data_IF_210740814861
#
_entry.id   IF_210740814861
#
_cell.length_a   1.000
_cell.length_b   1.000
_cell.length_c   1.000
_cell.angle_alpha   90.00
_cell.angle_beta   90.00
_cell.angle_gamma   90.00
#
_symmetry.space_group_name_H-M   'P 1'
#
loop_
_entity.id
_entity.type
_entity.pdbx_description
1 polymer ?
#
# COMPACT_ATOMS: atom_id res chain seq x y z
N UNK A 1 22.67 6.63 8.41
CA UNK A 1 22.30 7.65 10.15
C UNK A 1 21.95 6.93 10.88
N UNK A 2 20.65 5.78 10.54
CA UNK A 2 20.44 5.03 11.70
C UNK A 2 21.34 3.93 12.51
N UNK A 3 21.64 3.50 12.27
CA UNK A 3 23.11 2.69 12.55
C UNK A 3 24.08 3.66 13.56
N UNK A 4 23.94 5.73 13.64
CA UNK A 4 24.76 5.91 14.71
C UNK A 4 23.33 6.23 15.43
N UNK A 5 22.38 6.58 15.69
CA UNK A 5 21.23 6.71 16.26
C UNK A 5 21.00 6.02 17.21
N UNK A 6 21.31 4.33 16.94
CA UNK A 6 20.96 3.23 17.86
C UNK A 6 21.80 3.28 18.89
N UNK A 7 23.32 3.62 18.91
CA UNK A 7 24.24 2.90 19.60
C UNK A 7 24.34 3.76 20.70
N UNK A 8 23.57 4.63 20.69
CA UNK A 8 23.22 5.35 22.42
C UNK A 8 22.95 5.54 23.34
N UNK A 9 21.90 4.83 23.61
CA UNK A 9 21.31 3.78 24.64
C UNK A 9 20.97 2.92 24.59
N UNK A 10 21.40 2.28 26.13
CA UNK A 10 21.23 0.91 26.48
C UNK A 10 19.97 1.50 26.79
N UNK A 11 18.78 0.89 26.04
CA UNK A 11 17.65 0.63 26.58
C UNK A 11 17.03 -0.48 26.85
N UNK A 12 16.73 -0.65 28.68
CA UNK A 12 16.45 -1.92 28.86
C UNK A 12 14.73 -2.26 28.58
N UNK A 13 15.17 -3.21 28.12
CA UNK A 13 13.77 -3.99 27.12
C UNK A 13 12.56 -3.65 27.96
N UNK A 14 11.68 -3.41 28.26
CA UNK A 14 10.44 -3.68 28.90
C UNK A 14 9.75 -4.06 27.62
N UNK A 15 9.03 -5.40 28.30
CA UNK A 15 8.24 -6.10 26.91
C UNK A 15 6.94 -4.89 27.23
N UNK A 16 6.49 -4.50 26.43
CA UNK A 16 5.31 -3.51 25.91
C UNK A 16 4.35 -4.54 24.71
N UNK A 17 3.68 -4.78 25.65
CA UNK A 17 2.42 -5.55 24.47
C UNK A 17 1.41 -3.94 24.36
N UNK A 18 1.48 -4.06 22.68
CA UNK A 18 1.05 -3.47 22.04
C UNK A 18 -0.52 -2.80 22.51
N UNK A 19 -1.50 -1.62 23.21
CA UNK A 19 -2.81 -1.45 23.80
C UNK A 19 -2.96 -1.42 22.11
N UNK A 20 -4.03 -2.12 21.63
CA UNK A 20 -4.80 -1.87 20.16
C UNK A 20 -5.33 -0.75 20.35
N UNK A 21 -4.91 0.12 19.27
CA UNK A 21 -5.30 1.85 18.94
C UNK A 21 -7.30 1.29 18.82
N UNK A 22 -7.66 1.65 19.43
CA UNK A 22 -9.04 1.54 18.77
C UNK A 22 -9.16 3.04 18.25
N UNK A 23 -9.22 3.08 17.06
CA UNK A 23 -10.00 4.25 16.10
C UNK A 23 -11.42 4.14 16.05
N UNK A 24 -12.13 5.02 16.80
CA UNK A 24 -13.51 4.48 16.30
C UNK A 24 -14.00 5.74 15.50
N UNK A 25 -13.82 6.13 14.27
CA UNK A 25 -14.40 6.60 13.27
C UNK A 25 -15.98 5.72 12.42
N UNK A 26 -16.60 6.69 12.76
CA UNK A 26 -18.29 6.51 12.57
C UNK A 26 -18.09 6.96 10.90
N UNK A 27 -18.17 6.05 9.81
CA UNK A 27 -18.18 5.50 8.57
C UNK A 27 -19.08 5.65 8.00
N UNK A 28 -19.58 6.56 7.61
CA UNK A 28 -20.81 7.01 6.43
C UNK A 28 -20.49 5.84 5.40
N UNK A 29 -21.51 4.54 5.11
CA UNK A 29 -21.34 4.34 4.04
C UNK A 29 -20.53 3.49 2.84
N UNK A 30 -19.50 2.97 2.76
CA UNK A 30 -18.84 2.00 2.09
C UNK A 30 -18.93 0.51 2.46
N UNK A 31 -19.74 -0.61 1.83
CA UNK A 31 -19.88 -1.67 2.16
C UNK A 31 -18.76 -2.69 2.05
N UNK A 32 -17.25 -2.17 1.87
CA UNK A 32 -16.59 -3.45 1.42
C UNK A 32 -15.56 -3.92 1.97
N UNK A 33 -15.15 -2.13 2.55
CA UNK A 33 -13.72 -2.47 3.44
C UNK A 33 -14.12 -2.27 5.46
N UNK A 34 -13.91 -3.38 5.65
CA UNK A 34 -14.38 -4.00 7.11
C UNK A 34 -13.21 -3.50 8.05
N UNK A 35 -11.97 -2.85 7.86
CA UNK A 35 -10.77 -2.20 8.30
C UNK A 35 -10.12 -3.32 8.36
N UNK A 36 -8.66 -2.96 9.09
CA UNK A 36 -7.71 -3.72 8.87
C UNK A 36 -7.23 -5.19 9.68
N UNK A 37 -7.95 -5.24 10.50
CA UNK A 37 -7.77 -6.29 11.69
C UNK A 37 -8.68 -7.29 10.90
N UNK A 38 -9.86 -6.88 9.91
CA UNK A 38 -10.54 -7.84 9.24
C UNK A 38 -10.07 -8.66 8.09
N UNK A 39 -8.74 -7.75 7.39
CA UNK A 39 -8.48 -7.81 6.32
C UNK A 39 -7.05 -9.19 6.84
N UNK A 40 -6.32 -8.72 7.73
CA UNK A 40 -5.97 -9.56 8.75
C UNK A 40 -6.29 -11.12 8.72
N UNK A 41 -7.47 -11.13 9.58
CA UNK A 41 -8.32 -12.31 9.99
C UNK A 41 -8.92 -13.23 8.47
N UNK A 42 -8.64 -12.21 7.67
CA UNK A 42 -9.39 -13.26 6.32
C UNK A 42 -8.33 -14.17 5.87
N UNK A 43 -9.21 -15.24 5.14
CA UNK A 43 -8.52 -16.35 4.55
C UNK A 43 -7.46 -16.23 3.61
N UNK A 44 -6.31 -17.11 3.29
CA UNK A 44 -6.02 -16.64 2.06
C UNK A 44 -6.87 -16.69 0.72
N UNK A 45 -6.65 -15.75 -0.50
CA UNK A 45 -7.23 -15.24 -1.21
C UNK A 45 -6.64 -16.11 -2.21
N UNK A 46 -7.18 -16.96 -3.07
CA UNK A 46 -6.92 -18.36 -4.13
C UNK A 46 -7.75 -17.47 -5.60
N UNK A 47 -8.28 -16.54 -5.82
CA UNK A 47 -8.93 -16.25 -6.20
C UNK A 47 -7.79 -15.45 -7.52
N UNK A 48 -7.38 -16.23 -8.57
CA UNK A 48 -6.27 -15.51 -9.14
C UNK A 48 -6.95 -15.41 -10.43
N UNK A 49 -7.75 -16.07 -10.88
CA UNK A 49 -8.42 -16.25 -12.23
C UNK A 49 -9.92 -15.45 -12.13
N UNK A 50 -10.01 -14.76 -13.62
CA UNK A 50 -10.78 -14.07 -13.88
C UNK A 50 -12.08 -14.57 -14.41
N UNK A 51 -12.68 -14.92 -13.88
CA UNK A 51 -13.88 -15.59 -14.67
C UNK A 51 -15.31 -14.78 -15.28
N UNK A 52 -16.26 -15.60 -15.57
CA UNK A 52 -17.63 -14.62 -16.41
C UNK A 52 -18.40 -13.77 -15.28
N UNK A 53 -17.92 -14.24 -14.12
CA UNK A 53 -18.91 -13.36 -13.16
C UNK A 53 -18.13 -12.85 -11.73
N UNK A 54 -16.44 -12.43 -12.22
CA UNK A 54 -15.92 -12.24 -10.94
C UNK A 54 -14.32 -12.92 -10.85
N UNK A 55 -13.70 -12.58 -9.57
CA UNK A 55 -12.72 -13.49 -9.19
C UNK A 55 -13.11 -14.97 -9.03
N UNK A 56 -12.40 -16.23 -9.46
CA UNK A 56 -12.64 -17.36 -9.23
C UNK A 56 -11.25 -17.51 -8.56
N UNK A 57 -10.98 -19.17 -8.08
CA UNK A 57 -9.98 -20.01 -7.74
C UNK A 57 -9.09 -20.41 -9.52
N UNK A 58 -7.64 -20.39 -9.43
CA UNK A 58 -6.72 -20.85 -10.60
C UNK A 58 -7.03 -22.09 -10.21
N UNK A 59 -6.91 -22.97 -11.28
CA UNK A 59 -6.53 -24.45 -11.51
C UNK A 59 -6.05 -24.70 -10.86
N UNK A 60 -5.56 -26.03 -10.32
CA UNK A 60 -4.52 -26.30 -9.18
C UNK A 60 -2.84 -26.54 -10.19
N UNK A 61 -1.99 -26.08 -9.71
CA UNK A 61 -1.08 -26.33 -11.16
C UNK A 61 0.35 -27.02 -10.18
N UNK A 62 0.99 -28.10 -10.50
CA UNK A 62 1.85 -28.72 -9.93
C UNK A 62 2.65 -27.82 -8.76
N UNK A 63 2.88 -27.84 -7.75
CA UNK A 63 3.51 -26.67 -7.39
C UNK A 63 5.12 -26.90 -7.65
N UNK A 64 5.33 -25.91 -7.92
CA UNK A 64 7.04 -25.82 -8.13
C UNK A 64 7.97 -26.10 -7.49
N UNK A 65 8.72 -27.01 -7.62
CA UNK A 65 9.61 -27.71 -7.09
C UNK A 65 10.77 -26.35 -6.39
N UNK A 66 10.83 -25.61 -6.84
CA UNK A 66 11.56 -24.23 -6.35
C UNK A 66 11.70 -23.62 -5.18
N UNK A 67 9.86 -23.29 -4.71
CA UNK A 67 9.92 -22.94 -3.12
C UNK A 67 10.44 -23.93 -1.92
N UNK A 68 10.72 -25.43 -2.72
CA UNK A 68 10.56 -26.15 -1.40
C UNK A 68 11.98 -26.22 -0.72
N UNK A 69 12.87 -25.64 -1.16
CA UNK A 69 14.20 -26.05 -0.56
C UNK A 69 14.58 -24.35 0.84
N UNK A 70 13.69 -23.46 0.24
CA UNK A 70 13.75 -22.21 1.06
C UNK A 70 13.24 -22.33 2.15
N UNK A 71 13.55 -21.65 3.26
CA UNK A 71 13.01 -21.88 5.25
C UNK A 71 12.58 -20.72 5.45
N UNK A 72 13.09 -19.60 4.87
CA UNK A 72 12.34 -18.24 5.82
C UNK A 72 11.68 -17.14 4.68
N UNK A 73 10.55 -16.31 5.25
CA UNK A 73 9.92 -15.28 4.53
C UNK A 73 10.46 -14.25 3.45
N UNK A 74 11.56 -13.76 4.36
CA UNK A 74 12.88 -12.84 3.60
C UNK A 74 13.49 -13.97 2.49
N UNK A 75 14.19 -15.09 2.40
CA UNK A 75 14.69 -15.76 1.65
C UNK A 75 13.87 -16.18 0.28
N UNK A 76 12.52 -16.02 0.56
CA UNK A 76 11.68 -16.13 -0.28
C UNK A 76 11.55 -15.12 -1.27
N UNK A 77 10.90 -13.76 -0.67
CA UNK A 77 11.01 -13.02 -0.99
C UNK A 77 12.28 -12.03 -2.06
N UNK A 78 13.39 -12.23 -1.51
CA UNK A 78 14.69 -12.31 -2.35
C UNK A 78 14.47 -12.98 -3.74
N UNK A 79 14.01 -14.49 -3.55
CA UNK A 79 14.10 -15.29 -5.00
C UNK A 79 12.64 -14.82 -5.61
N UNK A 80 11.54 -14.39 -5.42
CA UNK A 80 10.30 -13.60 -5.58
C UNK A 80 11.07 -12.14 -6.79
N UNK A 81 12.07 -11.39 -5.61
CA UNK A 81 12.70 -10.48 -6.67
C UNK A 81 13.71 -10.68 -7.64
N UNK A 82 14.29 -11.67 -7.37
CA UNK A 82 15.07 -12.59 -8.48
C UNK A 82 14.50 -13.36 -9.23
N UNK A 83 13.48 -13.46 -9.59
CA UNK A 83 12.43 -13.58 -10.84
C UNK A 83 12.06 -12.67 -11.96
N UNK A 84 12.84 -13.37 -13.05
CA UNK A 84 12.32 -12.03 -14.33
C UNK A 84 11.07 -12.25 -14.74
N UNK A 85 10.73 -13.30 -14.90
CA UNK A 85 9.30 -14.01 -15.62
C UNK A 85 7.78 -13.55 -14.94
N UNK A 86 7.39 -12.34 -15.39
CA UNK A 86 6.08 -11.59 -14.55
C UNK A 86 5.12 -12.63 -14.10
N UNK A 87 4.60 -13.88 -14.57
CA UNK A 87 3.77 -14.43 -14.50
C UNK A 87 4.30 -15.60 -13.81
N UNK A 88 5.48 -16.22 -13.25
CA UNK A 88 5.76 -17.03 -12.73
C UNK A 88 6.41 -15.84 -11.20
N UNK A 89 6.75 -14.67 -11.26
CA UNK A 89 6.71 -13.88 -10.09
C UNK A 89 5.43 -13.70 -9.23
N UNK A 90 4.98 -13.51 -10.22
CA UNK A 90 3.37 -13.45 -9.64
C UNK A 90 3.04 -14.84 -8.60
N UNK A 91 3.27 -15.55 -9.46
CA UNK A 91 2.91 -17.24 -8.63
C UNK A 91 3.45 -17.32 -7.64
N UNK A 92 4.97 -17.12 -7.76
CA UNK A 92 6.18 -17.04 -6.40
C UNK A 92 5.66 -16.54 -5.21
N UNK A 93 5.08 -15.43 -5.33
CA UNK A 93 4.69 -14.35 -4.35
C UNK A 93 3.44 -15.41 -3.73
N UNK A 94 2.17 -15.50 -4.17
CA UNK A 94 1.60 -15.91 -3.93
C UNK A 94 2.01 -17.35 -3.10
N UNK A 95 2.45 -18.09 -3.47
CA UNK A 95 3.63 -19.63 -3.10
C UNK A 95 3.96 -18.98 -1.81
N UNK A 96 4.70 -18.34 -1.58
CA UNK A 96 6.13 -17.58 -1.05
C UNK A 96 5.22 -17.54 0.22
N UNK A 97 4.19 -16.06 0.42
CA UNK A 97 2.96 -16.09 1.42
C UNK A 97 2.27 -16.79 1.90
N UNK A 98 1.86 -17.95 1.16
CA UNK A 98 0.88 -19.25 1.45
C UNK A 98 1.68 -20.15 2.17
N UNK A 99 2.79 -20.59 1.34
CA UNK A 99 3.84 -21.22 2.31
C UNK A 99 4.32 -20.84 3.57
N UNK A 100 4.32 -19.48 3.59
CA UNK A 100 5.10 -19.11 4.88
C UNK A 100 3.86 -19.34 5.98
N UNK A 101 2.97 -18.93 5.73
CA UNK A 101 1.48 -18.59 6.67
C UNK A 101 0.81 -19.91 7.30
N UNK A 102 1.14 -20.45 5.91
CA UNK A 102 1.40 -22.73 6.79
C UNK A 102 1.72 -23.13 7.40
N UNK A 103 3.12 -23.08 7.15
CA UNK A 103 4.46 -23.36 7.84
C UNK A 103 4.62 -22.97 8.93
N UNK A 104 4.33 -21.53 9.37
CA UNK A 104 4.93 -21.27 10.44
C UNK A 104 6.17 -20.65 10.15
N UNK A 105 7.06 -20.36 9.40
CA UNK A 105 8.55 -20.55 8.68
C UNK A 105 8.72 -18.97 9.83
N UNK A 106 9.79 -18.84 10.08
CA UNK A 106 10.36 -17.56 10.66
C UNK A 106 10.68 -16.45 9.34
N UNK A 107 10.75 -15.25 9.86
CA UNK A 107 10.63 -13.77 9.00
C UNK A 107 12.17 -14.42 8.28
N UNK A 108 13.32 -14.98 9.19
CA UNK A 108 14.66 -15.26 9.02
C UNK A 108 15.33 -13.76 8.68
N UNK A 109 16.54 -13.78 7.69
CA UNK A 109 17.01 -12.48 7.06
C UNK A 109 17.75 -12.84 5.92
N UNK A 110 17.72 -11.99 4.60
CA UNK A 110 17.95 -12.25 3.07
C UNK A 110 18.50 -10.82 2.98
N UNK A 111 19.44 -11.14 2.05
CA UNK A 111 19.83 -9.45 1.26
C UNK A 111 19.01 -9.34 -0.03
N UNK A 112 18.24 -8.33 -0.45
CA UNK A 112 17.38 -7.87 -1.57
C UNK A 112 18.58 -8.01 -2.92
N UNK A 113 18.20 -8.06 -4.04
CA UNK A 113 18.83 -7.95 -5.05
C UNK A 113 19.30 -6.33 -5.27
N UNK A 114 20.20 -5.71 -5.68
CA UNK A 114 20.03 -4.38 -6.06
C UNK A 114 19.13 -4.14 -6.89
N UNK A 115 18.61 -4.47 -7.71
CA UNK A 115 16.85 -4.25 -8.41
C UNK A 115 16.29 -5.34 -8.98
N UNK A 116 14.68 -5.40 -8.64
CA UNK A 116 14.55 -7.09 -8.91
C UNK A 116 14.73 -7.02 -10.35
N UNK A 117 14.46 -8.59 -10.65
CA UNK A 117 14.69 -9.15 -12.03
C UNK A 117 13.18 -8.46 -13.01
N UNK A 118 13.41 -8.51 -14.46
CA UNK A 118 12.52 -8.00 -15.19
C UNK A 118 12.71 -8.56 -16.20
N UNK A 119 11.13 -8.64 -17.24
CA UNK A 119 11.87 -9.68 -18.47
C UNK A 119 12.26 -8.39 -19.35
N UNK A 120 12.81 -8.75 -20.74
CA UNK A 120 12.81 -8.03 -21.65
C UNK A 120 12.29 -7.32 -22.40
N UNK A 121 11.29 -7.55 -21.91
CA UNK A 121 9.91 -6.82 -22.25
C UNK A 121 8.60 -6.59 -21.33
N UNK A 122 8.58 -5.39 -21.07
CA UNK A 122 8.74 -3.85 -21.62
C UNK A 122 9.49 -3.18 -21.84
N UNK A 123 10.18 -2.40 -22.68
CA UNK A 123 11.05 -1.99 -22.83
C UNK A 123 10.84 -0.61 -21.66
N UNK A 124 11.91 -0.43 -20.94
CA UNK A 124 11.92 0.56 -19.73
C UNK A 124 12.85 2.33 -20.31
N UNK A 125 11.47 3.06 -20.55
CA UNK A 125 12.11 4.09 -21.27
C UNK A 125 11.76 5.43 -20.14
N UNK A 126 11.92 6.61 -20.56
CA UNK A 126 11.70 7.69 -19.35
C UNK A 126 9.99 8.15 -19.60
N UNK A 127 9.75 8.33 -18.41
CA UNK A 127 7.96 8.82 -18.72
C UNK A 127 7.70 9.85 -19.44
N UNK A 128 8.56 10.34 -20.17
CA UNK A 128 8.27 11.21 -21.67
C UNK A 128 8.48 10.58 -22.95
N UNK A 129 9.24 9.35 -23.05
CA UNK A 129 9.04 8.76 -24.38
C UNK A 129 8.64 7.69 -24.22
N UNK A 130 7.36 7.36 -23.07
CA UNK A 130 5.79 6.71 -23.12
C UNK A 130 5.17 7.36 -24.42
N UNK A 131 4.24 6.51 -25.32
CA UNK A 131 3.42 6.76 -26.26
C UNK A 131 2.14 7.35 -26.01
N UNK A 132 1.86 8.50 -26.33
CA UNK A 132 0.37 8.81 -25.91
C UNK A 132 -0.34 7.60 -26.64
N UNK A 133 -1.87 7.24 -26.13
CA UNK A 133 -2.66 6.73 -26.26
C UNK A 133 -2.79 6.23 -27.43
N UNK A 134 -2.94 7.24 -28.43
CA UNK A 134 -3.03 7.23 -29.78
C UNK A 134 -2.10 6.88 -31.05
N UNK A 135 -0.75 7.20 -30.14
CA UNK A 135 0.71 6.31 -30.96
C UNK A 135 0.76 5.20 -30.11
N UNK A 136 0.46 4.73 -29.52
CA UNK A 136 0.70 3.72 -28.72
C UNK A 136 0.53 2.22 -29.57
N UNK A 137 -0.26 2.31 -30.71
CA UNK A 137 -0.50 0.80 -30.91
C UNK A 137 -1.44 0.20 -30.70
N UNK A 138 -2.22 0.11 -29.35
CA UNK A 138 -2.93 0.08 -28.57
C UNK A 138 -4.50 0.48 -28.38
N UNK A 139 -5.23 -0.01 -28.45
CA UNK A 139 -7.13 0.12 -28.23
C UNK A 139 -6.75 0.93 -26.31
N UNK A 140 -7.54 2.25 -26.64
CA UNK A 140 -7.19 2.82 -25.22
C UNK A 140 -7.72 2.23 -24.21
N UNK A 141 -8.77 0.14 -24.01
CA UNK A 141 -8.35 -0.13 -22.90
C UNK A 141 -7.33 -0.76 -22.40
N UNK A 142 -6.97 -1.47 -23.58
CA UNK A 142 -5.42 -2.30 -23.27
C UNK A 142 -4.78 -1.54 -22.88
N UNK A 143 -4.30 0.11 -23.72
CA UNK A 143 -3.52 0.63 -23.43
C UNK A 143 -3.29 1.27 -21.72
N UNK A 144 -4.76 1.53 -21.09
CA UNK A 144 -4.56 1.14 -19.89
C UNK A 144 -4.83 0.41 -18.55
N UNK A 145 -4.80 -0.74 -19.47
CA UNK A 145 -4.83 -2.04 -18.65
C UNK A 145 -3.51 -2.25 -19.06
N UNK A 146 -2.68 -2.16 -19.97
CA UNK A 146 -0.89 -2.42 -19.78
C UNK A 146 -0.41 -1.74 -18.78
N UNK A 147 -0.84 -0.07 -18.71
CA UNK A 147 0.46 0.44 -17.79
C UNK A 147 -0.52 0.01 -16.29
N UNK A 148 -1.45 -0.14 -16.07
CA UNK A 148 -1.82 -0.72 -14.55
C UNK A 148 -1.21 -2.65 -14.25
N UNK A 149 -0.91 -3.28 -15.27
CA UNK A 149 -0.22 -4.15 -15.24
C UNK A 149 1.11 -4.60 -14.70
N UNK A 150 1.95 -2.95 -14.95
CA UNK A 150 3.08 -2.33 -14.86
C UNK A 150 3.04 -1.77 -13.61
N UNK A 151 2.43 -1.08 -13.41
CA UNK A 151 1.97 -0.56 -11.82
C UNK A 151 1.91 -2.02 -10.70
N UNK A 152 1.20 -2.73 -11.06
CA UNK A 152 0.65 -3.92 -9.90
C UNK A 152 1.74 -5.03 -10.01
N UNK A 153 2.74 -5.03 -11.41
CA UNK A 153 4.13 -6.06 -10.98
C UNK A 153 5.30 -5.11 -10.34
N UNK A 154 5.37 -3.86 -10.53
CA UNK A 154 6.15 -2.82 -9.85
C UNK A 154 5.64 -3.13 -7.80
N UNK A 155 4.53 -2.85 -7.87
CA UNK A 155 3.88 -3.05 -6.30
C UNK A 155 4.34 -4.46 -5.77
N UNK A 156 4.40 -5.72 -6.42
CA UNK A 156 4.92 -6.91 -5.66
C UNK A 156 6.30 -6.63 -5.62
N UNK A 157 6.97 -6.45 -6.28
CA UNK A 157 8.35 -5.97 -6.17
C UNK A 157 8.94 -4.99 -5.04
N UNK A 158 7.69 -3.76 -5.13
CA UNK A 158 8.30 -2.90 -3.61
C UNK A 158 7.29 -3.61 -2.42
N UNK A 159 6.86 -4.25 -2.58
CA UNK A 159 6.53 -5.15 -0.92
C UNK A 159 7.30 -5.95 -0.75
N UNK A 160 7.77 -7.16 -1.59
CA UNK A 160 8.95 -7.54 -1.35
C UNK A 160 9.89 -7.39 -1.19
N UNK A 161 10.22 -5.81 -1.75
CA UNK A 161 11.47 -4.96 -1.21
C UNK A 161 11.61 -4.98 0.25
N UNK A 162 10.41 -4.52 0.68
CA UNK A 162 10.24 -4.56 2.44
C UNK A 162 10.46 -4.84 2.91
N UNK A 163 9.82 -6.71 2.53
CA UNK A 163 9.93 -7.26 3.51
C UNK A 163 11.43 -7.78 3.93
N UNK A 164 11.98 -8.15 2.26
CA UNK A 164 13.42 -8.56 2.26
C UNK A 164 14.71 -7.55 3.16
N UNK A 165 14.18 -6.25 2.40
CA UNK A 165 15.21 -5.18 3.22
C UNK A 165 15.67 -5.17 4.62
N UNK A 166 14.21 -4.93 4.85
CA UNK A 166 14.10 -4.65 6.13
C UNK A 166 13.64 -5.91 7.45
N UNK A 167 14.17 -7.14 6.65
CA UNK A 167 14.52 -8.46 7.97
C UNK A 167 15.22 -8.48 8.73
N UNK A 168 17.05 -7.57 8.55
CA UNK A 168 17.61 -7.96 9.73
C UNK A 168 17.10 -6.62 10.95
N UNK A 169 15.85 -6.07 10.42
CA UNK A 169 15.25 -5.32 11.97
C UNK A 169 13.57 -6.09 12.52
N UNK A 170 13.32 -7.47 12.01
CA UNK A 170 12.28 -8.47 12.30
C UNK A 170 12.29 -8.15 13.84
N UNK A 171 13.07 -8.53 14.44
CA UNK A 171 12.93 -8.14 16.48
C UNK A 171 12.36 -6.99 17.13
N UNK A 172 12.79 -5.88 16.16
CA UNK A 172 12.17 -4.20 16.15
C UNK A 172 10.82 -4.24 15.60
N UNK A 173 10.51 -4.75 14.05
CA UNK A 173 9.49 -4.36 13.71
C UNK A 173 8.35 -5.50 14.19
N UNK A 174 8.46 -6.80 14.66
CA UNK A 174 7.59 -8.02 14.89
C UNK A 174 7.35 -8.36 13.52
N UNK A 175 6.91 -9.59 13.46
CA UNK A 175 6.62 -10.39 12.93
C UNK A 175 5.03 -10.20 11.64
N UNK A 176 4.25 -9.33 12.25
CA UNK A 176 3.11 -8.81 12.21
C UNK A 176 3.38 -7.81 10.85
N UNK A 177 4.82 -6.56 11.01
CA UNK A 177 5.07 -5.95 10.06
C UNK A 177 5.52 -6.80 8.29
N UNK A 178 5.96 -8.15 8.79
CA UNK A 178 6.38 -8.34 7.26
C UNK A 178 5.17 -9.47 6.90
N UNK A 179 4.11 -9.77 7.93
CA UNK A 179 2.67 -10.74 7.78
C UNK A 179 2.35 -9.70 6.44
N UNK A 180 1.96 -8.50 6.98
CA UNK A 180 1.25 -7.78 6.28
C UNK A 180 1.69 -7.43 4.90
N UNK A 181 3.35 -6.71 4.95
CA UNK A 181 3.80 -6.55 3.78
C UNK A 181 3.53 -7.87 2.36
N UNK A 182 4.17 -8.98 3.34
CA UNK A 182 3.59 -9.94 2.32
C UNK A 182 2.46 -10.12 1.83
N UNK A 183 1.43 -10.07 2.44
CA UNK A 183 -0.07 -10.21 2.21
C UNK A 183 -0.45 -8.83 1.01
N UNK A 184 0.25 -7.91 1.08
CA UNK A 184 0.32 -6.78 0.28
C UNK A 184 1.28 -7.57 -1.00
N UNK A 185 2.07 -7.74 -1.08
CA UNK A 185 2.78 -8.75 -2.37
C UNK A 185 1.85 -9.80 -3.15
N UNK A 186 1.33 -10.33 -2.07
CA UNK A 186 0.32 -11.45 -2.53
C UNK A 186 -1.31 -11.16 -3.32
N UNK A 187 -1.55 -10.03 -2.56
CA UNK A 187 -2.67 -9.27 -3.13
C UNK A 187 -2.31 -8.55 -4.65
N UNK A 188 -1.43 -7.67 -4.76
CA UNK A 188 -0.89 -7.43 -5.86
C UNK A 188 -0.03 -8.07 -7.05
N UNK A 189 0.08 -9.77 -6.62
CA UNK A 189 0.54 -10.43 -7.50
C UNK A 189 -1.07 -11.03 -8.12
N UNK A 190 -2.18 -11.19 -7.24
CA UNK A 190 -3.28 -11.13 -8.10
C UNK A 190 -3.71 -10.26 -8.89
N UNK A 191 -3.57 -9.03 -8.45
CA UNK A 191 -3.97 -8.07 -9.37
C UNK A 191 -3.25 -7.86 -10.87
N UNK A 192 -1.96 -8.64 -11.17
CA UNK A 192 -1.43 -8.79 -11.72
C UNK A 192 -1.75 -9.65 -12.94
N UNK A 193 -1.91 -10.97 -12.32
CA UNK A 193 -2.72 -12.20 -12.86
C UNK A 193 -3.73 -11.40 -13.59
N UNK A 194 -4.72 -10.85 -12.76
CA UNK A 194 -6.24 -10.39 -13.62
C UNK A 194 -6.08 -9.11 -14.96
N UNK A 195 -4.74 -8.77 -14.76
CA UNK A 195 -4.83 -7.43 -15.61
C UNK A 195 -3.74 -8.29 -16.77
N UNK A 196 -2.92 -9.49 -16.40
CA UNK A 196 -2.20 -9.93 -17.66
C UNK A 196 -3.25 -10.67 -18.63
N UNK A 197 -4.37 -11.79 -17.54
CA UNK A 197 -5.44 -12.73 -18.15
C UNK A 197 -6.27 -11.79 -19.00
N UNK A 198 -6.53 -10.74 -18.48
CA UNK A 198 -7.50 -9.67 -19.54
C UNK A 198 -7.50 -8.79 -20.41
N UNK A 199 -5.41 -8.65 -20.60
CA UNK A 199 -4.69 -8.25 -21.78
C UNK A 199 -4.65 -9.79 -22.95
N UNK A 200 -4.70 -10.76 -22.35
CA UNK A 200 -4.66 -11.93 -23.31
C UNK A 200 -5.99 -11.82 -24.04
N UNK A 201 -7.10 -11.98 -23.01
CA UNK A 201 -8.38 -11.79 -23.71
C UNK A 201 -8.92 -10.61 -24.71
N UNK A 202 -7.77 -9.77 -24.61
CA UNK A 202 -8.09 -8.62 -25.57
C UNK A 202 -6.96 -8.61 -26.66
N UNK A 203 -6.14 -9.75 -26.95
CA UNK A 203 -5.48 -10.04 -28.15
C UNK A 203 -4.25 -9.52 -27.71
N UNK A 204 -3.74 -8.78 -26.45
CA UNK A 204 -2.71 -7.86 -26.12
C UNK A 204 -1.29 -8.84 -25.30
N UNK A 205 -0.56 -8.25 -24.82
CA UNK A 205 0.27 -8.95 -23.90
C UNK A 205 0.72 -7.84 -22.66
N UNK A 206 1.21 -8.45 -21.73
CA UNK A 206 1.99 -7.54 -20.80
C UNK A 206 3.85 -6.97 -21.62
N UNK A 207 3.98 -6.07 -21.94
CA UNK A 207 5.56 -5.73 -22.68
C UNK A 207 4.82 -5.10 -24.29
N UNK A 208 3.62 -5.65 -24.59
CA UNK A 208 3.67 -4.86 -26.09
C UNK A 208 3.97 -3.44 -26.43
N UNK A 209 3.78 -2.20 -25.06
CA UNK A 209 4.22 -1.07 -25.24
C UNK A 209 5.49 -0.81 -24.18
N UNK A 210 6.44 0.37 -24.42
CA UNK A 210 7.32 0.34 -23.41
C UNK A 210 6.31 0.89 -21.93
N UNK A 211 7.54 1.28 -21.06
CA UNK A 211 6.94 1.25 -19.47
C UNK A 211 7.75 2.36 -18.75
N UNK A 212 7.78 3.00 -17.69
CA UNK A 212 8.59 3.83 -16.83
C UNK A 212 9.23 2.88 -15.71
N UNK A 213 10.21 3.47 -15.07
CA UNK A 213 10.76 2.81 -13.92
C UNK A 213 10.42 3.76 -12.88
N UNK A 214 9.73 4.62 -13.01
CA UNK A 214 9.68 5.77 -11.59
C UNK A 214 9.11 4.92 -10.43
N UNK A 215 8.48 4.21 -10.04
CA UNK A 215 7.83 3.30 -8.87
C UNK A 215 8.77 2.50 -8.21
N UNK A 216 10.01 1.64 -9.19
CA UNK A 216 11.45 1.79 -8.09
C UNK A 216 11.87 2.43 -7.67
N UNK A 217 12.24 3.77 -8.34
CA UNK A 217 13.01 4.41 -8.15
C UNK A 217 12.73 5.30 -7.13
N UNK A 218 11.56 5.64 -6.71
CA UNK A 218 10.97 5.93 -5.59
C UNK A 218 11.58 4.96 -4.04
N UNK A 219 11.07 3.56 -4.43
CA UNK A 219 11.50 2.24 -3.95
C UNK A 219 13.06 2.50 -3.65
N UNK A 220 13.95 2.77 -4.28
CA UNK A 220 15.45 2.87 -3.99
C UNK A 220 15.84 4.70 -3.46
N UNK A 221 15.24 5.15 -3.58
CA UNK A 221 15.28 6.58 -2.69
C UNK A 221 15.21 6.17 -1.12
N UNK A 222 14.39 5.09 -0.86
CA UNK A 222 14.06 5.26 0.87
C UNK A 222 14.32 3.61 1.48
N UNK A 223 15.30 3.32 0.01
CA UNK A 223 16.11 2.36 0.68
C UNK A 223 16.79 1.68 2.37
N UNK A 224 17.07 2.78 2.84
CA UNK A 224 17.90 2.64 3.77
C UNK A 224 17.45 2.96 5.07
N UNK A 225 15.97 3.56 5.44
CA UNK A 225 15.17 3.84 5.94
C UNK A 225 13.19 3.35 6.36
N UNK A 226 13.14 2.95 6.76
CA UNK A 226 11.82 1.94 7.06
C UNK A 226 10.64 3.18 7.30
N UNK A 227 10.97 4.31 7.89
CA UNK A 227 10.39 5.19 8.19
C UNK A 227 9.81 6.51 6.56
N UNK A 228 10.83 6.26 6.44
CA UNK A 228 11.24 7.40 4.68
C UNK A 228 10.50 5.72 3.65
N UNK A 229 10.55 4.60 4.06
CA UNK A 229 9.85 3.11 2.77
C UNK A 229 8.37 3.66 3.19
N UNK A 230 7.66 3.34 4.42
CA UNK A 230 6.62 3.62 4.91
C UNK A 230 5.68 5.21 4.35
N UNK A 231 6.43 5.88 4.14
CA UNK A 231 6.30 7.33 3.94
C UNK A 231 5.62 7.56 1.87
N UNK A 232 7.18 7.19 1.43
CA UNK A 232 6.85 7.57 0.26
C UNK A 232 5.96 6.37 -0.33
N UNK A 233 5.85 5.23 0.11
CA UNK A 233 5.94 3.83 -1.02
C UNK A 233 4.29 3.86 -0.51
N UNK A 234 3.88 3.72 0.37
CA UNK A 234 2.37 3.32 0.88
C UNK A 234 1.64 4.29 0.97
N UNK A 235 2.18 5.43 1.57
CA UNK A 235 1.33 6.72 1.95
C UNK A 235 1.16 7.81 0.63
N UNK A 236 1.86 7.38 -0.26
CA UNK A 236 2.16 8.39 -1.16
C UNK A 236 2.31 7.13 -3.00
N UNK A 237 2.75 6.36 -3.01
CA UNK A 237 2.50 5.64 -4.28
C UNK A 237 1.38 5.32 -4.87
N UNK A 238 1.35 4.01 -3.25
CA UNK A 238 0.15 3.38 -3.55
C UNK A 238 -1.69 4.30 -3.38
N UNK A 239 -1.24 4.89 -2.35
CA UNK A 239 -2.50 6.10 -2.17
C UNK A 239 -2.66 6.92 -3.54
N UNK A 240 -2.26 6.95 -4.60
CA UNK A 240 -2.19 7.46 -5.79
C UNK A 240 -2.71 6.44 -6.25
N UNK A 241 -2.96 5.29 -6.11
CA UNK A 241 -3.73 4.55 -6.62
C UNK A 241 -5.47 4.29 -6.21
N UNK A 242 -5.88 4.88 -4.80
CA UNK A 242 -6.79 5.49 -4.27
C UNK A 242 -7.44 6.60 -4.90
N UNK A 243 -6.58 7.24 -6.05
CA UNK A 243 -6.77 8.54 -6.47
C UNK A 243 -7.50 8.03 -7.87
N UNK A 244 -6.72 7.68 -8.79
CA UNK A 244 -6.52 6.97 -9.98
C UNK A 244 -7.55 5.80 -10.50
N UNK A 245 -8.20 4.92 -9.40
CA UNK A 245 -8.55 4.01 -9.42
C UNK A 245 -10.30 4.32 -10.00
N UNK A 246 -10.75 5.04 -9.06
CA UNK A 246 -12.24 5.32 -9.77
C UNK A 246 -12.31 6.05 -10.96
N UNK A 247 -11.02 6.80 -11.46
CA UNK A 247 -11.14 7.57 -12.70
C UNK A 247 -11.11 6.54 -13.85
N UNK A 248 -10.04 5.74 -13.80
CA UNK A 248 -9.90 4.88 -14.56
C UNK A 248 -11.34 3.87 -15.02
N UNK A 249 -12.03 3.48 -13.69
CA UNK A 249 -13.70 2.66 -14.21
C UNK A 249 -14.26 3.72 -14.92
N UNK A 250 -14.21 5.03 -14.39
CA UNK A 250 -15.62 5.71 -15.13
C UNK A 250 -14.95 5.75 -16.96
N UNK A 251 -13.51 5.98 -17.28
CA UNK A 251 -13.12 5.67 -18.22
C UNK A 251 -13.42 4.54 -19.46
N UNK A 252 -13.52 3.41 -18.48
CA UNK A 252 -13.72 1.91 -19.07
C UNK A 252 -14.57 1.74 -19.57
N UNK A 253 -15.79 2.27 -18.21
CA UNK A 253 -17.12 2.28 -18.57
C UNK A 253 -17.62 3.33 -19.79
N UNK A 254 -17.30 4.09 -19.89
CA UNK A 254 -17.41 5.34 -21.08
C UNK A 254 -16.35 4.59 -22.60
N UNK A 255 -15.99 4.19 -22.29
CA UNK A 255 -15.61 2.60 -23.45
C UNK A 255 -15.96 2.01 -23.76
N UNK A 256 -16.60 1.81 -22.89
CA UNK A 256 -18.15 0.51 -23.22
C UNK A 256 -17.13 -0.74 -22.22
N UNK A 257 -16.17 -0.67 -21.94
CA UNK A 257 -15.41 -1.98 -21.67
C UNK A 257 -15.93 -2.79 -20.61
N UNK A 258 -16.87 -3.04 -20.05
CA UNK A 258 -17.45 -3.57 -18.63
C UNK A 258 -16.58 -4.77 -18.12
N UNK A 259 -16.09 -5.60 -18.75
CA UNK A 259 -15.37 -6.43 -17.86
C UNK A 259 -13.62 -5.39 -17.58
N UNK A 260 -13.15 -5.07 -18.06
CA UNK A 260 -12.61 -4.31 -17.65
C UNK A 260 -12.34 -3.53 -16.57
N UNK A 261 -13.59 -2.81 -16.36
CA UNK A 261 -14.19 -1.86 -15.80
C UNK A 261 -14.07 -2.33 -14.51
N UNK A 262 -14.48 -3.59 -14.58
CA UNK A 262 -15.22 -4.67 -13.03
C UNK A 262 -13.96 -4.73 -12.20
N UNK A 263 -12.97 -5.64 -13.42
CA UNK A 263 -11.51 -5.68 -12.52
C UNK A 263 -10.87 -4.94 -12.22
N UNK A 264 -10.68 -3.58 -12.95
CA UNK A 264 -10.01 -2.10 -12.01
C UNK A 264 -10.98 -1.35 -11.10
N UNK A 265 -11.91 -1.80 -10.69
CA UNK A 265 -13.18 -1.53 -9.43
C UNK A 265 -12.29 -2.53 -8.06
N UNK A 266 -12.28 -3.82 -8.97
CA UNK A 266 -11.93 -4.93 -7.86
C UNK A 266 -10.71 -4.27 -7.18
N UNK A 267 -9.77 -4.30 -7.73
CA UNK A 267 -8.20 -3.91 -7.86
C UNK A 267 -8.54 -2.48 -6.78
N UNK A 268 -9.13 -1.66 -7.42
CA UNK A 268 -9.27 0.10 -6.63
C UNK A 268 -9.91 -0.44 -5.21
N UNK A 269 -11.04 -1.28 -4.87
CA UNK A 269 -11.31 -1.65 -3.61
C UNK A 269 -10.43 -1.72 -2.57
N UNK A 270 -9.47 -3.02 -3.13
CA UNK A 270 -8.73 -4.02 -2.25
C UNK A 270 -7.65 -3.04 -2.05
N UNK A 271 -6.89 -1.51 -2.82
CA UNK A 271 -6.30 -1.13 -2.50
C UNK A 271 -6.02 0.23 -1.39
N UNK A 272 -7.46 -0.28 -1.00
CA UNK A 272 -7.42 0.75 0.29
C UNK A 272 -6.81 -0.16 1.85
N UNK A 273 -6.83 -1.40 1.55
CA UNK A 273 -5.70 -1.96 2.74
C UNK A 273 -4.69 -1.91 2.42
N UNK A 274 -4.38 -1.72 1.50
CA UNK A 274 -2.80 -1.36 1.30
C UNK A 274 -2.27 -0.29 1.90
N UNK A 275 -2.47 0.73 1.50
CA UNK A 275 -2.84 1.96 2.37
C UNK A 275 -3.08 2.07 3.92
N UNK A 276 -4.28 1.39 4.04
CA UNK A 276 -4.41 0.55 5.58
C UNK A 276 -3.22 0.28 6.14
N UNK A 277 -2.19 -0.28 5.83
CA UNK A 277 -0.80 -0.82 6.19
C UNK A 277 0.00 -0.04 6.31
N UNK A 278 0.21 0.40 5.53
CA UNK A 278 0.97 1.53 5.21
C UNK A 278 0.90 2.81 6.62
N UNK A 279 -0.09 3.38 6.83
CA UNK A 279 -0.59 4.50 7.90
C UNK A 279 -0.46 3.68 9.33
N UNK A 280 -1.06 2.42 9.25
CA UNK A 280 -0.96 2.02 10.23
C UNK A 280 0.47 2.32 11.09
N UNK A 281 1.33 0.89 10.32
CA UNK A 281 3.31 0.82 10.57
C UNK A 281 3.15 2.03 10.57
N UNK A 282 3.29 3.27 9.62
CA UNK A 282 4.00 4.59 9.64
C UNK A 282 4.06 5.16 11.30
N UNK A 283 2.59 5.23 11.54
CA UNK A 283 2.00 5.45 12.99
C UNK A 283 2.48 4.68 13.90
N UNK A 284 2.99 3.73 13.87
CA UNK A 284 3.38 2.53 14.91
C UNK A 284 4.94 2.47 14.86
N UNK A 285 5.78 2.84 13.86
CA UNK A 285 7.01 3.22 14.05
C UNK A 285 7.47 4.05 14.38
N UNK A 286 6.80 5.15 14.19
CA UNK A 286 6.61 7.14 14.74
C UNK A 286 6.65 7.15 16.19
N UNK A 287 5.66 6.59 16.81
CA UNK A 287 5.14 5.88 18.41
C UNK A 287 6.53 5.38 18.88
N UNK A 288 7.28 4.49 18.28
CA UNK A 288 8.59 3.70 18.92
C UNK A 288 9.79 4.70 19.15
N UNK A 289 9.40 5.33 17.89
CA UNK A 289 10.77 6.46 17.94
C UNK A 289 10.36 7.64 18.98
N UNK A 290 9.03 7.42 19.02
CA UNK A 290 8.91 9.11 19.98
C UNK A 290 8.89 10.48 19.26
N UNK A 291 8.40 10.37 18.07
CA UNK A 291 7.95 10.99 16.25
C UNK A 291 6.30 11.27 16.30
N UNK A 292 6.11 12.99 16.16
CA UNK A 292 4.74 12.75 15.73
C UNK A 292 4.63 12.49 14.26
N UNK A 293 3.58 11.70 13.97
CA UNK A 293 3.34 11.39 12.52
C UNK A 293 3.15 12.31 11.46
N UNK A 294 2.58 13.33 11.76
CA UNK A 294 2.00 14.03 11.05
C UNK A 294 3.25 14.73 10.21
N UNK A 295 3.88 15.83 11.31
CA UNK A 295 5.14 16.28 10.97
C UNK A 295 6.11 15.72 10.51
N UNK A 296 6.43 14.63 10.74
CA UNK A 296 7.72 13.32 10.58
C UNK A 296 7.10 12.79 8.90
N UNK A 297 6.01 12.48 8.49
CA UNK A 297 5.15 12.50 7.11
C UNK A 297 5.74 13.96 6.18
N UNK A 298 5.49 15.03 6.64
CA UNK A 298 6.08 16.40 5.80
C UNK A 298 7.08 16.37 5.35
N UNK A 299 8.14 16.44 6.71
CA UNK A 299 9.45 16.13 6.72
C UNK A 299 10.12 15.21 6.22
N UNK A 300 9.72 13.73 5.76
CA UNK A 300 10.06 12.98 4.89
C UNK A 300 9.84 13.57 3.41
N UNK A 301 8.65 13.60 3.07
CA UNK A 301 8.26 14.15 1.54
C UNK A 301 9.07 15.45 1.24
N UNK A 302 10.37 16.52 1.84
CA UNK A 302 10.77 17.34 1.40
C UNK A 302 11.99 16.40 1.66
N UNK A 303 12.57 15.78 2.25
CA UNK A 303 13.83 15.02 2.71
C UNK A 303 13.96 14.60 1.11
N UNK A 304 12.95 14.02 0.74
CA UNK A 304 13.00 12.81 -0.34
C UNK A 304 12.92 13.27 -1.43
N UNK A 305 12.10 14.80 -1.78
CA UNK A 305 11.82 15.33 -2.97
C UNK A 305 10.31 14.37 -3.39
N UNK A 306 9.77 14.40 -2.59
CA UNK A 306 8.47 13.39 -2.90
C UNK A 306 7.19 14.36 -3.20
N UNK A 307 6.71 14.50 -4.09
CA UNK A 307 5.49 15.66 -4.21
C UNK A 307 4.17 14.46 -3.86
N UNK A 308 2.93 15.04 -3.39
CA UNK A 308 1.87 14.80 -3.15
C UNK A 308 0.89 15.73 -4.28
N UNK A 309 -0.10 15.49 -5.29
CA UNK A 309 -0.14 16.24 -6.04
C UNK A 309 -2.00 15.22 -6.40
N UNK A 310 -2.94 16.32 -6.15
CA UNK A 310 -4.42 16.04 -6.26
C UNK A 310 -4.75 15.68 -7.96
N UNK A 311 -5.69 15.68 -8.01
CA UNK A 311 -6.78 15.26 -7.72
C UNK A 311 -6.79 13.96 -6.66
N UNK A 312 -7.11 14.06 -5.18
CA UNK A 312 -7.86 13.69 -4.25
C UNK A 312 -9.00 12.63 -3.76
N UNK A 313 -9.35 11.44 -3.73
CA UNK A 313 -10.42 11.14 -3.39
C UNK A 313 -10.10 10.83 -1.88
N UNK A 314 -10.71 11.66 -1.07
CA UNK A 314 -10.76 11.88 0.01
C UNK A 314 -10.90 10.63 1.08
N UNK A 315 -12.28 9.99 0.54
CA UNK A 315 -13.60 9.16 1.05
C UNK A 315 -12.36 8.02 1.27
N UNK A 316 -12.01 7.83 -0.18
CA UNK A 316 -11.14 6.90 0.24
C UNK A 316 -9.74 6.86 0.44
N UNK A 317 -8.95 7.91 1.18
CA UNK A 317 -7.74 7.84 1.65
C UNK A 317 -8.20 7.75 3.20
N UNK A 318 -9.53 8.72 3.33
CA UNK A 318 -10.17 8.75 5.08
C UNK A 318 -10.24 7.18 5.47
N UNK A 319 -11.03 6.35 4.68
CA UNK A 319 -11.09 4.92 4.77
C UNK A 319 -9.90 4.41 5.07
N UNK A 320 -8.82 4.62 4.67
CA UNK A 320 -7.66 4.11 4.39
C UNK A 320 -7.11 4.24 6.12
N UNK A 321 -7.66 5.29 6.47
CA UNK A 321 -6.87 5.71 7.95
C UNK A 321 -5.51 7.20 7.48
N UNK A 322 -5.64 7.36 6.20
CA UNK A 322 -4.72 8.84 6.01
C UNK A 322 -5.72 9.66 6.16
N UNK A 323 -5.19 10.61 7.15
CA UNK A 323 -5.49 11.86 8.05
C UNK A 323 -5.36 12.77 6.24
N UNK A 324 -6.48 13.63 6.27
CA UNK A 324 -5.93 15.04 4.69
C UNK A 324 -5.63 16.14 5.09
N UNK A 325 -4.71 16.16 6.43
CA UNK A 325 -3.78 17.46 6.90
C UNK A 325 -2.42 16.99 6.49
N UNK A 326 -2.44 15.77 6.49
CA UNK A 326 -1.20 15.01 6.46
C UNK A 326 -0.53 15.68 4.85
N UNK A 327 -1.65 15.02 3.80
CA UNK A 327 -1.52 15.47 2.34
C UNK A 327 -1.98 16.70 1.33
N UNK A 328 -2.77 17.28 2.35
CA UNK A 328 -3.47 18.65 1.93
C UNK A 328 -3.73 19.69 2.43
N UNK A 329 -3.04 20.21 3.57
CA UNK A 329 -2.79 20.96 4.40
C UNK A 329 -3.63 22.22 3.81
N UNK A 330 -3.73 22.69 2.80
CA UNK A 330 -4.82 24.16 2.29
C UNK A 330 -5.66 24.15 1.93
N UNK A 331 -6.49 22.91 2.04
CA UNK A 331 -7.90 22.92 2.52
C UNK A 331 -8.05 22.92 3.77
N UNK A 332 -7.79 23.09 5.05
CA UNK A 332 -8.35 23.89 6.39
C UNK A 332 -9.04 24.74 5.15
N UNK A 333 -10.40 24.72 5.23
CA UNK A 333 -11.65 25.32 4.47
C UNK A 333 -11.51 26.80 5.36
N UNK A 334 -11.99 27.90 5.32
CA UNK A 334 -12.50 28.92 6.49
C UNK A 334 -13.39 27.81 6.76
N UNK A 335 -14.64 27.44 6.45
CA UNK A 335 -15.52 26.22 6.81
C UNK A 335 -15.00 25.38 8.43
N UNK A 336 -13.61 24.79 8.25
CA UNK A 336 -13.29 24.34 9.23
C UNK A 336 -12.68 25.00 10.16
N UNK A 337 -11.69 26.47 10.19
CA UNK A 337 -11.79 27.30 11.03
C UNK A 337 -12.94 27.94 11.91
N UNK A 338 -14.03 28.05 11.13
CA UNK A 338 -15.20 28.20 11.42
C UNK A 338 -15.73 26.86 12.52
N UNK A 339 -15.78 26.39 12.28
CA UNK A 339 -16.50 24.91 12.85
C UNK A 339 -15.39 24.59 14.38
N UNK A 340 -14.19 24.71 14.29
CA UNK A 340 -13.29 24.70 14.77
C UNK A 340 -13.52 26.24 16.03
N UNK A 341 -13.57 27.22 15.43
CA UNK A 341 -14.12 28.37 16.17
C UNK A 341 -15.28 28.29 16.85
N UNK A 342 -16.62 27.82 16.34
CA UNK A 342 -17.60 27.20 17.15
C UNK A 342 -17.75 26.41 18.15
N UNK A 343 -16.84 25.46 18.18
CA UNK A 343 -16.66 24.21 19.00
C UNK A 343 -15.99 25.08 20.02
N UNK A 344 -14.73 25.95 20.34
CA UNK A 344 -14.19 26.90 21.37
C UNK A 344 -14.87 27.87 21.83
N UNK A 345 -15.72 28.39 20.95
CA UNK A 345 -16.69 29.39 21.68
C UNK A 345 -17.68 28.43 22.33
N UNK A 346 -18.18 27.41 22.14
CA UNK A 346 -19.12 26.22 22.88
C UNK A 346 -18.69 26.01 24.20
N UNK A 347 -17.52 25.48 23.85
CA UNK A 347 -16.16 25.36 24.81
C UNK A 347 -16.14 26.49 26.14
N UNK A 348 -16.16 27.35 25.88
CA UNK A 348 -15.55 28.46 26.45
C UNK A 348 -17.01 28.76 27.51
N UNK A 349 -18.44 28.62 26.26
CA UNK A 349 -19.69 28.95 27.70
C UNK A 349 -19.89 27.99 28.30
N UNK A 350 -19.48 26.51 28.01
CA UNK A 350 -19.85 25.96 28.90
C UNK A 350 -18.97 25.73 29.71
N UNK A 351 -18.01 26.16 30.08
CA UNK A 351 -16.44 26.34 30.86
C UNK A 351 -17.24 27.75 31.97
N UNK A 352 -17.84 28.52 30.92
CA UNK A 352 -18.25 30.19 32.03
C UNK A 352 -19.76 29.49 33.04
N UNK A 353 -20.58 28.28 32.11
CA UNK A 353 -21.38 28.64 33.01
C UNK A 353 -20.97 27.17 34.51
N UNK A 354 -20.36 26.49 33.61
CA UNK A 354 -19.62 25.33 35.00
C UNK A 354 -18.79 25.85 36.06
N UNK A 355 -18.35 27.55 36.07
CA UNK A 355 -18.00 28.13 36.96
C UNK A 355 -18.74 29.14 37.54
N UNK A 356 -19.52 29.50 37.06
CA UNK A 356 -20.82 30.60 37.80
C UNK A 356 -21.64 29.26 38.74
N UNK A 357 -22.32 28.32 37.90
CA UNK A 357 -22.63 26.93 39.39
C UNK A 357 -21.51 26.47 40.03
N UNK A 358 -20.22 26.63 39.85
CA UNK A 358 -19.54 26.50 41.24
C UNK A 358 -19.30 27.89 42.09
N UNK A 359 -19.92 28.98 41.68
CA UNK A 359 -19.91 29.81 42.80
C UNK A 359 -20.52 30.16 43.41
N UNK A 360 -22.46 29.84 42.93
CA UNK A 360 -23.31 29.32 43.64
C UNK A 360 -23.53 28.69 44.77
N UNK A 361 -23.13 27.67 44.36
CA UNK A 361 -22.86 26.16 45.43
C UNK A 361 -21.72 26.70 46.59
N UNK A 362 -21.10 27.72 46.57
CA UNK A 362 -20.08 28.09 47.71
C UNK A 362 -20.46 29.63 48.67
N UNK A 363 -21.59 30.19 48.00
CA UNK A 363 -22.87 31.24 49.07
C UNK A 363 -23.95 30.51 49.82
N UNK A 364 -24.01 29.40 49.77
CA UNK A 364 -25.28 28.42 50.72
C UNK A 364 -24.24 27.91 51.65
#
# INVERSE_FOLDING_TARGET
MLSTALRSSSLTIHSFKLKPISYSYHSSHHPLWSGLQTWRDSSLNHNRFWGPSGPQPEPPIDPDSQVGSVTSLAEMGAMVLSTSDPLTKSRLSHLAYSRWRKEKLSVGVSQPPHRPARPPKPQLVSPKDIPAPKNSGLPLNAYMLHNLAHVELNAIDLAWDTVVRFSPYSELLGDMFFADFARVADDESRHFAWCSQRLAELGFSYGDMPAHNLLWRECEKSSDDVVARLAVIPLVQEARGLDAGPRLVQKLIGFGDKRTSNVVAKIAEEEVAHVAVGVYWFVSVCQQMGRAPCPTFRDLLKEYNVEVKGPFNYSAREEAGLPRDWYDPLKESKEDEERLSKVHDRLAHIISMEKENSNLNREE
#
